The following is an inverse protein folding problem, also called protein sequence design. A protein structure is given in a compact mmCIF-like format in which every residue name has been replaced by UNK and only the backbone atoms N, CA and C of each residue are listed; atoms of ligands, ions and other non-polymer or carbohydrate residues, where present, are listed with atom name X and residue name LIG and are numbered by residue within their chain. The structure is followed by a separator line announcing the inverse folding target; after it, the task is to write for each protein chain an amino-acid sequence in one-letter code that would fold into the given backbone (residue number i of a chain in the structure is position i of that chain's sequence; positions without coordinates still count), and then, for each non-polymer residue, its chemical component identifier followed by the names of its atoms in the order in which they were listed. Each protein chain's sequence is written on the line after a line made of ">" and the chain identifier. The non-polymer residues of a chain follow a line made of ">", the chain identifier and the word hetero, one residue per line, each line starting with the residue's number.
data_IF_951460347067
#
_entry.id   IF_951460347067
#
_cell.length_a   1.000
_cell.length_b   1.000
_cell.length_c   1.000
_cell.angle_alpha   90.00
_cell.angle_beta   90.00
_cell.angle_gamma   90.00
#
_symmetry.space_group_name_H-M   'P 1'
#
loop_
_entity.id
_entity.type
_entity.pdbx_description
1 polymer ?
#
# COMPACT_ATOMS: atom_id res chain seq x y z
N UNK A 1 44.34 -7.13 42.16
CA UNK A 1 42.30 -7.56 41.44
C UNK A 1 42.15 -6.59 40.78
N UNK A 2 42.10 -7.43 39.17
CA UNK A 2 42.29 -7.21 37.85
C UNK A 2 40.79 -6.13 37.30
N UNK A 3 40.68 -5.31 37.06
CA UNK A 3 38.93 -4.74 36.86
C UNK A 3 38.64 -5.49 35.37
N UNK A 4 37.91 -6.28 35.60
CA UNK A 4 36.81 -6.53 34.14
C UNK A 4 36.26 -5.36 33.09
N UNK A 5 36.88 -4.87 31.87
CA UNK A 5 36.50 -3.54 31.65
C UNK A 5 35.60 -4.62 30.74
N UNK A 6 33.76 -3.99 31.47
CA UNK A 6 32.72 -4.39 30.66
C UNK A 6 32.87 -3.44 29.20
N UNK A 7 33.28 -4.28 28.09
CA UNK A 7 32.65 -3.85 26.72
C UNK A 7 31.50 -3.35 26.61
N UNK A 8 31.26 -1.86 26.98
CA UNK A 8 29.66 -1.46 26.32
C UNK A 8 29.29 -2.23 25.02
N UNK A 9 28.54 -2.51 24.96
CA UNK A 9 28.01 -3.19 23.46
C UNK A 9 27.42 -1.90 22.95
N UNK A 10 27.83 -0.89 22.37
CA UNK A 10 27.14 0.07 21.25
C UNK A 10 26.14 -0.56 20.82
N UNK A 11 24.70 -0.23 20.89
CA UNK A 11 24.16 -0.32 20.24
C UNK A 11 23.91 -0.18 18.90
N UNK A 12 23.34 -1.33 17.91
CA UNK A 12 23.65 -1.28 16.90
C UNK A 12 23.12 0.34 15.69
N UNK A 13 23.82 1.00 15.34
CA UNK A 13 23.06 2.18 14.85
C UNK A 13 21.59 1.36 14.00
N UNK A 14 20.14 2.33 14.11
CA UNK A 14 18.95 1.72 13.27
C UNK A 14 19.06 2.01 12.33
N UNK A 15 18.62 1.38 11.21
CA UNK A 15 17.88 1.38 10.39
C UNK A 15 16.76 2.87 10.19
N UNK A 16 16.76 3.16 9.09
CA UNK A 16 16.13 4.30 9.84
C UNK A 16 15.00 4.39 8.54
N UNK A 17 13.62 4.44 8.76
CA UNK A 17 12.24 4.91 7.74
C UNK A 17 11.97 5.54 7.79
N UNK A 18 11.88 6.31 6.59
CA UNK A 18 10.97 7.53 6.52
C UNK A 18 9.60 7.06 5.89
N UNK A 19 8.42 7.35 6.14
CA UNK A 19 7.18 7.53 6.07
C UNK A 19 6.49 6.23 6.99
N UNK A 20 5.29 6.62 6.92
CA UNK A 20 4.45 5.75 8.10
C UNK A 20 3.22 5.20 7.12
N UNK A 21 3.44 5.43 6.07
CA UNK A 21 2.61 4.44 4.97
C UNK A 21 2.24 2.61 5.32
N UNK A 22 1.45 2.03 4.65
CA UNK A 22 0.98 0.80 4.48
C UNK A 22 2.80 0.34 4.10
N UNK A 23 3.70 0.63 3.36
CA UNK A 23 4.85 0.37 2.45
C UNK A 23 5.83 0.46 3.96
N UNK A 24 5.93 2.00 4.30
CA UNK A 24 7.14 2.32 5.55
C UNK A 24 6.76 1.37 6.49
N UNK A 25 5.18 1.20 7.16
CA UNK A 25 5.28 0.37 8.22
C UNK A 25 5.15 -1.77 8.37
N UNK A 26 4.91 -1.66 6.91
CA UNK A 26 5.01 -3.16 6.82
C UNK A 26 6.85 -3.55 6.36
N UNK A 27 7.70 -2.38 5.92
CA UNK A 27 8.96 -2.69 5.61
C UNK A 27 9.88 -2.64 6.87
N UNK A 28 9.41 -1.97 7.53
CA UNK A 28 10.06 -1.25 9.12
C UNK A 28 9.39 -2.67 9.93
N UNK A 29 8.81 -3.20 9.54
CA UNK A 29 8.17 -4.13 10.62
C UNK A 29 8.90 -5.99 10.38
N UNK A 30 9.42 -6.08 8.77
CA UNK A 30 10.18 -6.85 8.31
C UNK A 30 11.74 -6.94 8.80
N UNK A 31 11.85 -5.55 8.70
CA UNK A 31 13.11 -5.38 9.28
C UNK A 31 13.38 -5.45 10.92
N UNK A 32 12.43 -5.33 11.89
CA UNK A 32 12.50 -5.86 13.02
C UNK A 32 12.57 -7.36 12.99
N UNK A 33 11.70 -7.99 12.55
CA UNK A 33 11.93 -9.17 12.27
C UNK A 33 12.95 -10.00 12.34
N UNK A 34 13.63 -9.23 11.33
CA UNK A 34 15.36 -9.60 10.87
C UNK A 34 16.56 -8.94 11.76
N UNK A 35 15.55 -8.38 13.07
CA UNK A 35 16.83 -8.19 13.77
C UNK A 35 17.73 -6.82 13.73
N UNK A 36 16.84 -6.12 13.23
CA UNK A 36 17.47 -4.51 12.31
C UNK A 36 16.56 -3.70 13.89
N UNK A 37 17.45 -2.77 14.64
CA UNK A 37 16.70 -1.54 15.30
C UNK A 37 16.10 -0.91 14.17
N UNK A 38 15.15 -0.39 14.37
CA UNK A 38 14.24 0.45 13.36
C UNK A 38 13.47 1.39 14.38
N UNK A 39 14.18 2.60 13.63
CA UNK A 39 13.76 4.04 13.65
C UNK A 39 12.60 4.80 12.58
N UNK A 40 11.23 4.50 12.64
CA UNK A 40 10.67 5.25 11.49
C UNK A 40 10.12 6.71 11.90
N UNK A 41 10.61 7.76 11.06
CA UNK A 41 10.57 8.88 10.86
C UNK A 41 9.48 9.00 9.78
N UNK A 42 7.99 10.16 10.30
CA UNK A 42 7.15 10.61 9.61
C UNK A 42 6.47 11.69 9.87
N UNK A 43 5.85 12.45 9.14
CA UNK A 43 5.07 13.98 8.99
C UNK A 43 3.82 13.52 9.50
N UNK A 44 2.92 12.46 8.87
CA UNK A 44 1.75 12.01 8.83
C UNK A 44 2.07 10.35 9.48
N UNK A 45 1.00 10.11 10.24
CA UNK A 45 0.67 9.35 11.05
C UNK A 45 -0.63 8.36 10.74
N UNK A 46 -0.99 6.84 11.10
CA UNK A 46 -2.24 6.37 10.91
C UNK A 46 -3.67 7.22 11.12
N UNK A 47 -3.16 7.80 12.71
CA UNK A 47 -4.12 8.06 13.51
C UNK A 47 -4.71 10.01 13.23
N UNK A 48 -4.00 10.00 11.99
CA UNK A 48 -3.81 11.80 11.72
C UNK A 48 -5.27 11.86 11.06
N UNK A 49 -5.86 12.76 10.96
CA UNK A 49 -7.03 13.55 10.33
C UNK A 49 -6.25 12.94 8.69
N UNK A 50 -7.71 12.97 7.69
CA UNK A 50 -7.40 12.17 6.33
C UNK A 50 -6.90 13.59 5.47
N UNK A 51 -5.56 13.03 4.83
CA UNK A 51 -5.23 14.35 4.26
C UNK A 51 -4.92 13.60 2.70
N UNK A 52 -4.96 14.10 1.43
CA UNK A 52 -4.66 13.43 0.38
C UNK A 52 -3.21 13.16 0.11
N UNK A 53 -3.12 14.07 0.79
CA UNK A 53 -1.21 13.10 0.41
C UNK A 53 -0.57 12.07 1.54
N UNK A 54 -1.49 11.89 2.50
CA UNK A 54 -1.65 10.14 2.70
C UNK A 54 -2.27 9.27 2.43
N UNK A 55 -1.82 8.88 1.14
CA UNK A 55 -2.78 7.53 0.32
C UNK A 55 -2.95 6.31 1.28
N UNK A 56 -2.45 6.06 2.06
CA UNK A 56 -2.41 4.72 2.95
C UNK A 56 -4.01 4.63 3.32
N UNK A 57 -4.62 6.28 4.26
CA UNK A 57 -5.64 6.20 4.93
C UNK A 57 -6.99 6.52 3.71
N UNK A 58 -7.23 6.68 2.65
CA UNK A 58 -7.80 7.03 1.10
C UNK A 58 -7.96 6.15 1.07
N UNK A 59 -7.23 4.93 1.04
CA UNK A 59 -7.54 3.71 0.09
C UNK A 59 -8.78 2.67 0.27
N UNK A 60 -9.37 2.16 -0.64
CA UNK A 60 -10.84 0.91 -0.60
C UNK A 60 -9.75 0.40 0.63
N UNK A 61 -9.41 -0.56 0.80
CA UNK A 61 -8.54 -1.21 -0.13
C UNK A 61 -8.69 -2.41 -0.40
N UNK A 62 -8.64 -3.69 -1.55
CA UNK A 62 -8.81 -4.80 -2.09
C UNK A 62 -7.26 -5.81 -2.24
N UNK A 63 -6.90 -6.80 -2.24
CA UNK A 63 -6.00 -7.55 -2.91
C UNK A 63 -6.53 -7.73 -4.38
N UNK A 64 -6.12 -6.92 -5.41
CA UNK A 64 -6.68 -7.40 -6.92
C UNK A 64 -5.44 -6.78 -7.49
N UNK A 65 -4.54 -7.74 -8.19
CA UNK A 65 -3.70 -7.11 -9.01
C UNK A 65 -3.92 -6.54 -10.39
N UNK A 66 -3.16 -6.05 -10.38
CA UNK A 66 -3.54 -4.58 -11.95
C UNK A 66 -2.16 -4.79 -12.50
N UNK A 67 -1.49 -5.45 -12.57
CA UNK A 67 0.20 -5.86 -13.11
C UNK A 67 -0.26 -6.58 -14.38
N UNK A 68 0.21 -6.48 -15.50
CA UNK A 68 0.60 -7.00 -16.64
C UNK A 68 0.59 -8.57 -16.59
N UNK A 69 0.64 -9.27 -17.48
CA UNK A 69 1.05 -10.50 -17.68
C UNK A 69 2.56 -10.72 -17.78
N UNK A 70 3.30 -10.25 -18.27
CA UNK A 70 4.90 -9.66 -18.35
C UNK A 70 5.31 -9.33 -17.18
N UNK A 71 4.79 -8.38 -16.16
CA UNK A 71 5.53 -7.67 -15.44
C UNK A 71 5.48 -8.61 -14.06
N UNK A 72 6.55 -9.87 -13.97
CA UNK A 72 6.97 -10.90 -13.39
C UNK A 72 6.94 -9.91 -11.57
N UNK A 73 7.91 -9.19 -11.76
CA UNK A 73 8.10 -8.25 -10.73
C UNK A 73 6.70 -8.07 -9.70
N UNK A 74 5.72 -7.51 -10.16
CA UNK A 74 4.68 -6.61 -9.33
C UNK A 74 4.36 -7.81 -8.83
N UNK A 75 4.20 -9.33 -10.16
CA UNK A 75 2.96 -10.17 -9.72
C UNK A 75 3.79 -10.79 -8.26
N UNK A 76 4.66 -10.83 -8.79
CA UNK A 76 5.67 -11.63 -7.80
C UNK A 76 5.57 -10.97 -6.43
N UNK A 77 5.45 -9.38 -6.15
CA UNK A 77 4.88 -8.66 -4.62
C UNK A 77 3.41 -8.72 -4.24
N UNK A 78 2.69 -8.80 -5.44
CA UNK A 78 0.96 -9.04 -5.00
C UNK A 78 1.01 -10.72 -4.74
N UNK A 79 1.87 -11.31 -5.26
CA UNK A 79 1.00 -13.11 -4.66
C UNK A 79 1.65 -12.89 -3.60
N UNK A 80 3.44 -12.63 -3.11
CA UNK A 80 3.41 -12.65 -1.72
C UNK A 80 2.56 -12.09 -0.68
N UNK A 81 1.87 -10.56 -0.87
CA UNK A 81 1.04 -9.68 0.04
C UNK A 81 0.02 -10.72 -0.05
N UNK A 82 -0.53 -11.45 -0.84
CA UNK A 82 -2.07 -12.13 -1.27
C UNK A 82 -1.55 -13.46 -0.01
N UNK A 83 -0.30 -14.01 -0.30
CA UNK A 83 -0.22 -15.11 0.48
C UNK A 83 -0.22 -14.78 1.94
N UNK A 84 0.14 -13.60 2.41
CA UNK A 84 0.43 -13.37 4.02
C UNK A 84 -1.01 -13.00 4.18
N UNK A 85 -1.64 -12.39 3.58
CA UNK A 85 -3.13 -11.94 4.17
C UNK A 85 -3.80 -12.63 4.17
N UNK A 86 -3.43 -13.66 3.33
CA UNK A 86 -4.36 -15.06 3.81
C UNK A 86 -3.90 -15.53 4.98
N UNK A 87 -2.95 -16.21 4.79
CA UNK A 87 -2.72 -16.63 6.18
C UNK A 87 -2.92 -15.88 7.55
N UNK A 88 -3.03 -14.43 7.49
CA UNK A 88 -3.79 -14.19 8.43
C UNK A 88 -4.33 -13.60 8.78
N UNK A 89 -5.88 -14.40 7.38
CA UNK A 89 -7.18 -14.67 7.65
C UNK A 89 -8.13 -15.69 7.54
N UNK A 90 -6.70 -16.99 7.56
CA UNK A 90 -7.48 -18.38 7.77
C UNK A 90 -8.35 -18.70 8.58
N UNK A 91 -8.21 -18.27 9.79
CA UNK A 91 -9.80 -17.92 10.84
C UNK A 91 -10.68 -16.21 10.55
N UNK A 92 -11.59 -16.79 10.12
CA UNK A 92 -12.51 -15.86 9.28
C UNK A 92 -12.27 -14.21 10.37
N UNK A 93 -13.18 -15.00 11.94
CA UNK A 93 -13.22 -13.98 12.94
C UNK A 93 -12.23 -13.30 13.32
N UNK A 94 -10.82 -14.03 13.46
CA UNK A 94 -9.38 -13.37 13.91
C UNK A 94 -8.84 -12.46 12.95
N UNK A 95 -9.08 -12.95 11.48
CA UNK A 95 -9.02 -12.51 10.18
C UNK A 95 -9.84 -10.88 10.08
N UNK A 96 -10.89 -10.46 10.29
CA UNK A 96 -11.86 -9.44 10.53
C UNK A 96 -11.84 -8.53 11.75
N UNK A 97 -11.04 -9.03 12.63
CA UNK A 97 -10.58 -8.46 13.93
C UNK A 97 -9.49 -7.74 13.64
N UNK A 98 -8.47 -8.39 12.56
CA UNK A 98 -7.28 -7.84 12.44
C UNK A 98 -7.59 -7.16 11.23
N UNK A 99 -9.11 -6.61 10.42
CA UNK A 99 -8.87 -6.05 9.27
C UNK A 99 -8.82 -6.56 7.93
N UNK A 100 -8.92 -7.42 8.02
CA UNK A 100 -8.50 -8.28 6.47
C UNK A 100 -9.89 -9.22 6.37
N UNK A 101 -10.74 -9.02 5.71
CA UNK A 101 -11.83 -10.16 5.28
C UNK A 101 -11.77 -10.78 4.19
N UNK A 102 -12.04 -11.89 3.42
CA UNK A 102 -12.13 -12.69 2.83
C UNK A 102 -13.37 -12.79 2.12
N UNK A 103 -13.42 -12.35 0.79
CA UNK A 103 -14.92 -12.27 0.03
C UNK A 103 -15.03 -12.92 -1.18
N UNK A 104 -16.30 -12.88 -2.19
CA UNK A 104 -16.40 -13.29 -3.43
C UNK A 104 -15.86 -12.32 -3.87
N UNK A 105 -15.10 -11.99 -4.82
CA UNK A 105 -14.69 -10.40 -5.63
C UNK A 105 -15.47 -11.01 -7.07
N UNK A 106 -15.89 -10.23 -7.73
CA UNK A 106 -16.53 -10.42 -9.58
C UNK A 106 -15.78 -9.06 -10.09
N UNK A 107 -15.19 -9.14 -11.26
CA UNK A 107 -14.43 -8.63 -11.95
C UNK A 107 -15.27 -8.66 -13.53
N UNK A 108 -16.10 -7.09 -13.82
CA UNK A 108 -16.60 -7.06 -14.95
C UNK A 108 -15.63 -6.31 -15.99
N UNK A 109 -15.60 -6.58 -16.93
CA UNK A 109 -14.77 -6.03 -18.01
C UNK A 109 -15.91 -5.92 -19.66
N UNK A 110 -15.10 -5.15 -19.96
CA UNK A 110 -15.78 -4.24 -21.20
C UNK A 110 -14.49 -3.95 -22.30
N UNK A 111 -14.08 -4.64 -22.98
CA UNK A 111 -12.99 -4.36 -23.67
C UNK A 111 -11.88 -5.44 -23.71
N UNK A 112 -11.10 -5.42 -22.56
CA UNK A 112 -10.07 -6.40 -22.32
C UNK A 112 -10.77 -7.64 -21.71
N UNK A 113 -10.00 -8.89 -21.62
CA UNK A 113 -9.88 -10.33 -20.74
C UNK A 113 -9.25 -9.93 -19.53
N UNK A 114 -9.61 -10.89 -18.63
CA UNK A 114 -9.22 -10.56 -17.53
C UNK A 114 -7.45 -11.07 -17.05
N UNK A 115 -6.71 -10.81 -16.51
CA UNK A 115 -5.26 -10.68 -16.33
C UNK A 115 -4.95 -12.39 -15.05
N UNK A 116 -4.38 -12.83 -16.00
CA UNK A 116 -3.63 -14.47 -15.51
C UNK A 116 -3.31 -14.58 -13.97
N UNK A 117 -2.59 -13.49 -13.22
CA UNK A 117 -2.69 -13.59 -11.84
C UNK A 117 -4.15 -13.99 -11.67
N UNK A 118 -5.21 -13.29 -11.90
CA UNK A 118 -6.27 -14.24 -10.99
C UNK A 118 -6.52 -15.33 -11.09
N UNK A 119 -6.31 -16.05 -12.59
CA UNK A 119 -6.82 -17.71 -12.92
C UNK A 119 -5.89 -18.41 -11.46
N UNK A 120 -4.90 -18.02 -10.80
CA UNK A 120 -4.45 -18.79 -9.53
C UNK A 120 -5.38 -18.79 -8.46
N UNK A 121 -6.16 -17.78 -8.49
CA UNK A 121 -6.28 -17.05 -7.13
C UNK A 121 -7.95 -18.62 -6.47
N UNK A 122 -8.20 -18.76 -5.35
CA UNK A 122 -9.23 -19.25 -4.71
C UNK A 122 -10.96 -19.58 -5.70
N UNK A 123 -11.31 -20.39 -5.73
CA UNK A 123 -12.53 -20.44 -6.30
C UNK A 123 -12.46 -19.48 -7.35
N UNK A 124 -11.53 -19.76 -8.22
CA UNK A 124 -11.90 -18.90 -9.47
C UNK A 124 -12.22 -19.33 -10.50
N UNK A 125 -13.50 -18.14 -11.20
CA UNK A 125 -14.33 -18.84 -12.16
C UNK A 125 -14.48 -17.82 -13.62
N UNK A 126 -14.86 -18.56 -14.69
CA UNK A 126 -15.05 -17.42 -15.60
C UNK A 126 -17.09 -17.47 -16.26
N UNK A 127 -17.68 -16.69 -16.40
CA UNK A 127 -18.81 -16.62 -16.22
C UNK A 127 -19.28 -16.32 -17.68
N UNK A 128 -20.53 -17.19 -17.70
CA UNK A 128 -21.09 -17.43 -18.86
C UNK A 128 -21.33 -16.35 -19.48
N UNK A 129 -20.81 -15.80 -20.60
CA UNK A 129 -21.48 -14.51 -21.56
C UNK A 129 -22.84 -14.39 -21.40
N UNK A 130 -23.73 -15.31 -21.46
CA UNK A 130 -25.43 -15.07 -21.32
C UNK A 130 -26.06 -14.72 -20.19
N UNK A 131 -25.35 -14.75 -19.14
CA UNK A 131 -25.70 -13.78 -18.05
C UNK A 131 -25.15 -12.74 -17.31
N UNK A 132 -24.30 -12.36 -17.97
CA UNK A 132 -23.62 -10.89 -18.50
C UNK A 132 -24.28 -9.72 -17.92
N UNK A 133 -24.59 -8.77 -17.40
CA UNK A 133 -25.54 -7.56 -17.82
C UNK A 133 -25.48 -6.89 -18.83
N UNK A 134 -25.74 -5.77 -19.52
CA UNK A 134 -26.04 -5.55 -20.50
C UNK A 134 -24.50 -4.37 -20.70
N UNK A 135 -23.85 -4.90 -21.74
CA UNK A 135 -22.92 -3.93 -22.01
C UNK A 135 -21.37 -4.29 -21.31
N UNK A 136 -21.41 -6.11 -20.65
CA UNK A 136 -20.35 -6.51 -20.17
C UNK A 136 -19.80 -7.75 -21.14
N UNK A 137 -18.86 -7.81 -21.39
CA UNK A 137 -17.71 -8.77 -22.65
C UNK A 137 -17.75 -10.09 -21.77
N UNK A 138 -17.00 -9.44 -20.75
CA UNK A 138 -16.12 -10.72 -20.09
C UNK A 138 -16.44 -10.62 -18.90
N UNK A 139 -16.76 -11.61 -17.58
CA UNK A 139 -16.53 -11.59 -15.98
C UNK A 139 -15.71 -13.00 -15.65
N UNK A 140 -15.62 -12.59 -14.37
CA UNK A 140 -14.67 -13.39 -13.69
C UNK A 140 -14.74 -13.47 -12.32
N UNK A 141 -15.04 -14.68 -11.51
CA UNK A 141 -14.98 -14.37 -9.79
C UNK A 141 -14.10 -15.19 -9.42
N UNK A 142 -13.28 -14.93 -8.17
CA UNK A 142 -12.52 -15.54 -7.44
C UNK A 142 -12.76 -15.26 -6.04
N UNK A 143 -12.29 -15.75 -5.25
CA UNK A 143 -11.90 -15.67 -3.33
C UNK A 143 -10.54 -14.67 -3.51
N UNK A 144 -11.34 -13.90 -2.97
CA UNK A 144 -9.96 -12.37 -2.82
C UNK A 144 -10.13 -12.11 -1.31
N UNK A 145 -9.47 -10.53 -0.67
CA UNK A 145 -9.26 -10.08 0.65
C UNK A 145 -9.75 -8.64 0.43
N UNK A 146 -10.27 -8.29 1.31
CA UNK A 146 -10.11 -6.73 1.55
C UNK A 146 -9.69 -6.14 2.92
N UNK A 147 -8.88 -4.88 2.59
CA UNK A 147 -8.31 -4.52 3.93
C UNK A 147 -9.30 -3.38 4.29
N UNK A 148 -9.23 -3.05 5.71
CA UNK A 148 -9.71 -1.90 6.67
C UNK A 148 -8.45 -1.17 6.92
N UNK A 149 -7.67 -0.14 5.81
CA UNK A 149 -6.59 0.48 5.97
C UNK A 149 -6.73 1.28 7.71
N UNK A 150 -7.35 1.71 8.31
CA UNK A 150 -7.68 2.69 9.85
C UNK A 150 -7.14 1.77 10.75
N UNK A 151 -7.67 0.17 11.11
CA UNK A 151 -7.42 -0.95 11.84
C UNK A 151 -6.06 -1.62 11.31
N UNK A 152 -5.83 -1.64 9.88
CA UNK A 152 -4.63 -2.53 9.58
C UNK A 152 -3.37 -1.62 10.02
N UNK A 153 -3.73 -0.45 9.61
CA UNK A 153 -2.25 0.27 9.65
C UNK A 153 -2.34 0.93 11.09
N UNK A 154 -3.12 1.32 12.21
CA UNK A 154 -3.33 0.92 14.08
C UNK A 154 -2.20 -0.75 14.27
N UNK A 155 -2.75 -1.33 13.62
CA UNK A 155 -2.40 -3.12 13.99
C UNK A 155 -0.49 -2.87 13.55
N UNK A 156 -0.34 -3.02 12.02
CA UNK A 156 1.02 -2.56 11.94
C UNK A 156 1.60 -1.32 13.23
N UNK A 157 1.22 -0.57 13.58
CA UNK A 157 1.86 0.53 14.27
C UNK A 157 2.15 -0.37 15.86
N UNK A 158 1.31 -1.15 15.95
CA UNK A 158 1.39 -2.14 17.39
C UNK A 158 1.93 -2.98 17.66
N UNK A 159 2.29 -3.55 16.12
CA UNK A 159 3.39 -4.98 15.74
C UNK A 159 4.80 -4.51 15.58
N UNK A 160 4.83 -3.08 15.29
CA UNK A 160 6.01 -2.39 15.14
C UNK A 160 6.18 -2.30 16.26
N UNK A 161 5.89 -1.74 17.11
CA UNK A 161 6.37 -1.22 18.62
C UNK A 161 6.44 -2.34 19.51
N UNK A 162 5.74 -3.24 19.48
CA UNK A 162 5.91 -4.68 19.80
C UNK A 162 7.19 -5.40 19.44
N UNK A 163 7.42 -5.27 18.13
CA UNK A 163 8.52 -5.96 17.91
C UNK A 163 10.26 -5.13 18.50
N UNK A 164 9.84 -3.56 19.34
CA UNK A 164 10.80 -2.84 19.47
C UNK A 164 11.48 -1.51 18.53
N UNK A 165 9.80 -1.49 17.39
CA UNK A 165 10.84 -0.23 16.54
C UNK A 165 10.01 0.81 17.55
N UNK A 166 10.55 2.61 17.44
CA UNK A 166 10.29 3.62 17.66
C UNK A 166 9.82 4.15 16.29
N UNK A 167 8.23 4.94 16.52
CA UNK A 167 8.07 5.82 15.63
C UNK A 167 7.97 7.22 16.25
N UNK A 168 8.50 8.13 15.51
CA UNK A 168 8.35 9.65 16.09
C UNK A 168 8.36 10.05 14.98
N UNK A 169 7.53 11.44 15.72
CA UNK A 169 6.49 12.25 14.43
C UNK A 169 7.55 13.26 14.03
N UNK A 170 7.99 13.52 13.32
CA UNK A 170 9.14 14.63 12.88
C UNK A 170 7.98 15.98 12.02
N UNK A 171 8.81 16.80 11.26
CA UNK A 171 8.47 17.88 10.54
C UNK A 171 8.66 17.11 9.02
N UNK A 172 8.43 18.06 7.81
CA UNK A 172 8.43 17.16 6.80
C UNK A 172 9.91 17.48 6.80
N UNK A 173 10.48 16.42 6.12
CA UNK A 173 12.21 16.37 5.79
C UNK A 173 12.49 17.49 4.32
N UNK A 174 13.23 18.24 4.24
CA UNK A 174 13.39 19.06 2.76
C UNK A 174 14.29 18.61 2.37
N UNK A 175 15.35 17.09 2.69
CA UNK A 175 16.06 16.16 2.12
C UNK A 175 15.97 15.22 2.71
N UNK A 176 16.32 14.18 2.08
CA UNK A 176 16.68 12.30 3.06
C UNK A 176 17.41 12.43 3.48
N UNK A 177 18.34 12.98 3.17
CA UNK A 177 19.59 13.14 4.20
C UNK A 177 19.37 14.08 5.46
N UNK A 178 18.07 14.82 5.87
CA UNK A 178 17.73 15.32 7.00
C UNK A 178 17.45 14.35 7.69
N UNK A 179 17.67 13.08 8.08
CA UNK A 179 17.03 12.00 8.63
C UNK A 179 18.73 12.11 10.03
N UNK A 180 20.30 12.59 9.63
CA UNK A 180 20.78 12.62 9.82
C UNK A 180 20.57 13.71 11.28
N UNK A 181 19.78 14.41 11.12
CA UNK A 181 19.27 15.27 12.57
C UNK A 181 19.02 14.64 13.80
N UNK A 182 18.40 13.08 13.52
CA UNK A 182 17.95 12.13 14.31
C UNK A 182 18.47 11.14 14.15
N UNK A 183 19.42 11.06 13.72
CA UNK A 183 20.57 9.17 13.98
C UNK A 183 21.73 9.87 13.38
N UNK A 184 22.81 10.26 13.58
CA UNK A 184 23.72 10.70 12.66
C UNK A 184 24.39 9.71 12.06
N UNK A 185 24.95 8.28 12.10
CA UNK A 185 25.01 7.11 11.20
C UNK A 185 24.35 6.05 11.13
N UNK A 186 23.24 6.13 10.43
CA UNK A 186 21.76 4.99 10.08
C UNK A 186 22.92 4.24 9.78
N UNK A 187 22.50 2.44 9.66
CA UNK A 187 22.43 1.80 8.89
C UNK A 187 22.12 1.80 7.74
N UNK A 188 21.10 1.87 7.34
CA UNK A 188 20.82 2.20 6.10
C UNK A 188 19.25 3.24 6.18
N UNK A 189 19.04 4.18 4.97
CA UNK A 189 17.43 4.72 5.09
C UNK A 189 16.77 4.06 3.88
N UNK A 190 15.57 3.49 4.49
CA UNK A 190 14.30 3.13 3.55
C UNK A 190 13.71 4.81 3.08
N UNK A 191 13.51 4.83 1.69
CA UNK A 191 12.95 5.86 1.32
C UNK A 191 11.78 5.45 1.19
N UNK A 192 10.21 5.31 2.29
CA UNK A 192 9.13 5.28 1.64
C UNK A 192 7.99 6.05 1.74
N UNK A 193 8.56 7.35 1.15
CA UNK A 193 7.64 8.52 1.20
C UNK A 193 6.47 9.03 0.38
N UNK A 194 6.15 7.46 -0.14
CA UNK A 194 5.38 8.17 -1.52
C UNK A 194 5.71 9.13 -2.79
N UNK A 195 4.33 10.37 -2.33
CA UNK A 195 4.45 10.98 -3.23
C UNK A 195 5.54 12.38 -3.03
N UNK A 196 6.34 12.04 -1.44
CA UNK A 196 7.30 12.77 -1.09
C UNK A 196 8.84 12.68 -1.23
N UNK A 197 8.72 11.36 -2.63
CA UNK A 197 9.85 11.48 -3.63
C UNK A 197 9.88 12.08 -4.23
N UNK A 198 8.95 13.17 -4.58
CA UNK A 198 9.03 13.90 -5.67
C UNK A 198 9.64 15.42 -5.05
N UNK A 199 9.55 15.72 -3.88
CA UNK A 199 10.43 17.29 -3.32
C UNK A 199 10.80 16.99 -2.25
N UNK A 200 11.38 15.92 -2.25
CA UNK A 200 12.84 15.91 -1.30
C UNK A 200 13.62 16.31 -2.35
N UNK A 201 14.76 17.02 -1.67
CA UNK A 201 15.74 18.02 -2.61
C UNK A 201 16.68 16.88 -3.68
N UNK A 202 17.21 15.94 -2.77
CA UNK A 202 18.14 14.99 -2.63
C UNK A 202 18.01 13.27 -3.63
N UNK A 203 16.35 13.52 -3.48
CA UNK A 203 15.67 12.28 -4.32
C UNK A 203 15.15 13.09 -5.83
N UNK A 204 14.30 14.10 -5.56
CA UNK A 204 14.13 14.63 -6.65
C UNK A 204 13.33 14.11 -7.99
N UNK A 205 12.17 12.89 -7.67
CA UNK A 205 12.00 12.02 -8.35
C UNK A 205 10.73 12.55 -9.33
N UNK A 206 10.87 13.17 -10.32
CA UNK A 206 10.43 14.29 -11.20
C UNK A 206 9.07 12.77 -11.91
N UNK A 207 9.31 11.95 -12.22
CA UNK A 207 8.58 10.80 -12.18
C UNK A 207 7.03 10.56 -11.41
N UNK A 208 7.31 10.92 -10.50
CA UNK A 208 6.70 10.37 -9.37
C UNK A 208 5.46 11.66 -9.44
N UNK A 209 4.24 11.51 -9.69
CA UNK A 209 2.74 11.96 -9.88
C UNK A 209 1.60 12.21 -8.88
N UNK A 210 1.01 12.97 -8.88
CA UNK A 210 -0.06 12.61 -8.36
C UNK A 210 -1.48 11.86 -9.33
N UNK A 211 -2.06 10.43 -8.99
CA UNK A 211 -3.43 10.11 -9.42
C UNK A 211 -4.42 10.81 -8.39
N UNK A 212 -5.17 11.53 -8.76
CA UNK A 212 -5.95 11.74 -7.76
C UNK A 212 -7.17 10.78 -8.20
N UNK A 213 -7.84 10.00 -6.61
CA UNK A 213 -9.29 9.30 -6.21
C UNK A 213 -9.84 9.99 -5.52
N UNK A 214 -11.31 10.54 -5.85
CA UNK A 214 -12.48 10.30 -5.06
C UNK A 214 -12.84 9.13 -4.79
N UNK A 215 -13.17 8.46 -3.23
CA UNK A 215 -14.16 7.47 -3.08
C UNK A 215 -15.31 7.91 -1.96
N UNK A 216 -16.39 6.65 -1.75
CA UNK A 216 -17.33 7.64 -0.60
C UNK A 216 -17.26 6.29 -0.07
N UNK A 217 -17.51 6.74 1.25
CA UNK A 217 -17.73 5.96 2.54
C UNK A 217 -18.71 5.53 3.04
N UNK A 218 -19.66 4.22 2.87
CA UNK A 218 -20.87 3.91 3.16
C UNK A 218 -20.75 3.15 4.16
N UNK A 219 -22.27 3.51 5.07
CA UNK A 219 -22.48 2.29 5.90
C UNK A 219 -23.74 1.33 5.10
N UNK A 220 -23.37 0.30 5.15
CA UNK A 220 -23.69 -1.00 4.20
C UNK A 220 -23.11 -2.66 4.76
N UNK A 221 -23.42 -2.84 5.72
CA UNK A 221 -22.83 -4.04 6.42
C UNK A 221 -23.55 -5.26 5.92
N UNK A 222 -24.84 -4.74 4.97
CA UNK A 222 -25.00 -6.04 3.96
C UNK A 222 -24.89 -6.66 2.69
N UNK A 223 -23.79 -5.95 2.31
CA UNK A 223 -23.00 -6.07 1.08
C UNK A 223 -21.24 -6.66 1.81
N UNK A 224 -21.36 -8.12 1.52
CA UNK A 224 -20.42 -9.03 1.78
C UNK A 224 -19.33 -9.15 0.52
N UNK A 225 -20.02 -8.99 -0.99
CA UNK A 225 -19.11 -9.15 -2.07
C UNK A 225 -18.60 -8.00 -2.68
N UNK A 226 -17.39 -8.18 -3.11
CA UNK A 226 -16.38 -7.21 -4.08
C UNK A 226 -17.15 -6.79 -5.15
N UNK A 227 -17.12 -6.10 -6.03
CA UNK A 227 -17.36 -5.74 -7.16
C UNK A 227 -15.84 -4.92 -8.20
N UNK A 228 -15.51 -4.80 -8.62
CA UNK A 228 -14.80 -4.16 -9.80
C UNK A 228 -15.43 -4.10 -11.13
N UNK A 229 -15.69 -2.56 -11.96
CA UNK A 229 -16.20 -2.88 -13.50
C UNK A 229 -15.16 -2.14 -14.31
N UNK A 230 -14.09 -2.96 -15.23
CA UNK A 230 -12.96 -2.59 -15.79
C UNK A 230 -13.59 -2.10 -17.77
N UNK A 231 -13.12 -1.25 -17.78
CA UNK A 231 -13.76 -0.30 -19.23
C UNK A 231 -12.13 -0.20 -19.74
N UNK A 232 -12.14 -0.25 -20.94
CA UNK A 232 -10.90 0.19 -21.67
C UNK A 232 -9.45 -0.76 -21.70
N UNK A 233 -8.16 -0.64 -22.06
CA UNK A 233 -7.33 -0.76 -22.20
C UNK A 233 -7.04 -1.27 -20.48
N UNK A 234 -6.04 -2.08 -19.88
CA UNK A 234 -5.95 -2.52 -18.50
C UNK A 234 -4.06 -2.77 -18.56
N UNK A 235 -3.57 -3.30 -19.64
CA UNK A 235 -2.18 -3.25 -20.35
C UNK A 235 -1.20 -2.80 -18.85
N UNK A 236 -1.43 -3.38 -17.41
CA UNK A 236 -0.55 -3.50 -16.66
C UNK A 236 -0.64 -1.91 -15.74
N UNK A 237 -1.20 -0.90 -16.14
CA UNK A 237 -1.29 0.27 -16.25
C UNK A 237 -2.25 0.96 -15.02
N UNK A 238 -2.35 2.24 -15.52
CA UNK A 238 -3.12 3.81 -14.79
C UNK A 238 -4.41 3.73 -15.42
N UNK A 239 -4.44 3.34 -16.99
CA UNK A 239 -5.36 3.40 -17.80
C UNK A 239 -6.54 2.73 -17.37
N UNK A 240 -7.93 3.14 -18.48
CA UNK A 240 -9.38 3.19 -18.43
C UNK A 240 -10.27 3.24 -17.12
N UNK A 241 -11.19 3.04 -16.66
CA UNK A 241 -12.26 3.98 -16.26
C UNK A 241 -12.77 2.44 -15.07
N UNK A 242 -12.63 2.73 -14.18
CA UNK A 242 -12.99 1.60 -12.66
C UNK A 242 -14.10 2.20 -12.02
N UNK A 243 -15.33 0.68 -11.64
CA UNK A 243 -15.98 1.18 -10.99
C UNK A 243 -15.46 0.40 -9.82
N UNK A 244 -15.92 0.35 -8.29
CA UNK A 244 -15.34 -0.82 -7.66
C UNK A 244 -16.54 -0.27 -6.39
N UNK A 245 -16.48 -1.25 -5.96
CA UNK A 245 -17.30 -1.58 -4.27
C UNK A 245 -16.92 -2.72 -3.20
N UNK A 246 -16.04 -2.13 -2.63
CA UNK A 246 -15.13 -2.62 -1.49
C UNK A 246 -15.52 -2.79 -0.35
N UNK A 247 -16.39 -4.06 -0.07
CA UNK A 247 -16.98 -4.47 1.76
C UNK A 247 -15.71 -4.48 2.63
N UNK A 248 -15.48 -3.62 3.57
CA UNK A 248 -15.01 -3.94 4.92
C UNK A 248 -15.68 -4.79 5.97
N UNK A 249 -14.81 -5.42 6.66
CA UNK A 249 -15.50 -6.30 8.17
C UNK A 249 -16.12 -5.73 8.56
N UNK A 250 -16.08 -4.32 9.13
CA UNK A 250 -16.93 -3.30 9.90
C UNK A 250 -18.27 -3.10 9.67
N UNK A 251 -18.72 -3.80 8.61
CA UNK A 251 -19.58 -3.20 7.68
C UNK A 251 -19.37 -1.89 6.98
N UNK A 252 -18.49 -1.10 6.87
CA UNK A 252 -18.22 0.04 5.88
C UNK A 252 -17.87 -0.53 4.32
N UNK A 253 -18.27 -0.28 3.37
CA UNK A 253 -19.00 0.02 1.88
C UNK A 253 -17.67 1.01 1.57
N UNK A 254 -16.68 0.64 0.81
CA UNK A 254 -15.87 2.13 -0.36
C UNK A 254 -16.22 2.10 -1.89
N UNK A 255 -17.12 2.89 -2.00
CA UNK A 255 -17.39 2.60 -3.30
C UNK A 255 -16.57 3.54 -4.63
N UNK A 256 -15.82 3.46 -5.29
CA UNK A 256 -15.43 4.57 -6.37
C UNK A 256 -15.34 3.95 -7.53
N UNK A 257 -14.37 5.00 -8.52
CA UNK A 257 -13.52 5.28 -8.09
C UNK A 257 -13.29 6.32 -9.10
N UNK A 258 -12.57 7.24 -9.09
CA UNK A 258 -12.02 8.08 -10.38
C UNK A 258 -10.41 8.08 -10.05
N UNK A 259 -9.62 8.24 -11.51
CA UNK A 259 -8.24 8.60 -11.61
C UNK A 259 -7.78 9.37 -12.52
N UNK A 260 -7.83 10.78 -11.77
CA UNK A 260 -7.52 12.40 -12.76
C UNK A 260 -5.77 12.51 -12.08
N UNK A 261 -5.12 12.27 -13.31
CA UNK A 261 -3.44 12.43 -13.71
C UNK A 261 -3.08 13.51 -13.12
N UNK A 262 -2.62 14.19 -12.63
CA UNK A 262 -1.58 15.75 -12.39
C UNK A 262 -2.78 16.50 -11.49
N UNK A 263 -3.62 15.90 -11.19
CA UNK A 263 -4.81 16.73 -10.49
C UNK A 263 -4.72 16.42 -9.22
N UNK A 264 -4.19 17.87 -8.32
CA UNK A 264 -3.97 18.07 -7.27
C UNK A 264 -4.97 18.81 -6.10
N UNK A 265 -6.22 18.58 -6.82
CA UNK A 265 -7.37 19.36 -5.86
C UNK A 265 -7.72 18.73 -4.75
N UNK A 266 -7.89 19.38 -3.50
CA UNK A 266 -7.60 18.45 -2.01
C UNK A 266 -9.29 17.31 -1.69
N UNK A 267 -10.37 18.50 -2.65
CA UNK A 267 -11.65 18.51 -1.77
C UNK A 267 -12.69 17.41 -2.77
N UNK A 268 -13.54 16.92 -2.60
CA UNK A 268 -14.70 16.10 -3.54
C UNK A 268 -14.90 16.87 -4.63
N UNK A 269 -15.52 16.44 -5.43
CA UNK A 269 -16.66 17.19 -6.45
C UNK A 269 -17.80 16.54 -5.90
N UNK A 270 -18.91 17.34 -5.90
CA UNK A 270 -20.34 16.72 -6.31
C UNK A 270 -20.95 16.41 -7.08
N UNK A 271 -19.95 16.58 -8.51
CA UNK A 271 -21.18 15.77 -9.80
C UNK A 271 -20.28 14.21 -9.45
N UNK A 272 -18.79 14.41 -8.94
CA UNK A 272 -18.15 12.90 -9.23
C UNK A 272 -18.91 11.82 -8.01
N UNK A 273 -19.10 12.43 -6.89
CA UNK A 273 -20.34 12.34 -6.39
C UNK A 273 -21.15 11.30 -6.86
N UNK A 274 -21.71 12.46 -7.21
CA UNK A 274 -23.34 11.93 -8.25
C UNK A 274 -22.67 10.83 -9.29
N UNK A 275 -21.73 10.83 -9.85
CA UNK A 275 -21.62 9.82 -10.91
C UNK A 275 -21.09 8.42 -10.52
N UNK A 276 -20.05 8.57 -9.19
CA UNK A 276 -19.69 7.06 -8.66
C UNK A 276 -20.70 6.12 -8.04
N UNK A 277 -22.09 7.30 -7.78
CA UNK A 277 -23.37 6.49 -6.77
C UNK A 277 -24.21 5.38 -8.25
N UNK A 278 -24.03 6.25 -8.94
CA UNK A 278 -25.29 5.98 -10.60
C UNK A 278 -24.15 4.62 -10.73
N UNK A 279 -23.10 4.76 -11.30
CA UNK A 279 -22.30 3.55 -11.89
C UNK A 279 -22.19 2.50 -10.72
N UNK A 280 -21.87 2.61 -9.15
CA UNK A 280 -21.91 1.33 -8.20
C UNK A 280 -23.07 0.45 -8.40
N UNK A 281 -24.36 1.35 -8.52
CA UNK A 281 -25.39 0.90 -8.76
C UNK A 281 -25.68 0.01 -10.03
N UNK A 282 -24.88 0.28 -11.00
CA UNK A 282 -25.28 -0.25 -12.43
C UNK A 282 -24.44 -1.61 -12.10
N UNK A 283 -23.21 -2.01 -11.11
CA UNK A 283 -22.62 -3.31 -10.67
C UNK A 283 -23.19 -3.94 -9.71
N UNK A 284 -23.79 -3.13 -9.05
CA UNK A 284 -24.03 -3.74 -7.42
C UNK A 284 -25.54 -3.06 -6.76
N UNK A 285 -26.66 -3.57 -8.01
CA UNK A 285 -27.70 -3.10 -6.84
C UNK A 285 -28.26 -3.32 -5.57
N UNK A 286 -27.64 -4.07 -5.13
CA UNK A 286 -27.94 -4.82 -3.78
C UNK A 286 -27.56 -3.56 -2.68
N UNK A 287 -26.12 -2.63 -3.33
CA UNK A 287 -25.68 -1.79 -2.33
C UNK A 287 -27.16 -1.07 -1.93
N UNK A 288 -27.82 -0.83 -2.72
CA UNK A 288 -29.35 0.03 -2.38
C UNK A 288 -30.63 -0.63 -1.64
N UNK A 289 -30.07 -2.70 -1.60
CA UNK A 289 -31.14 -3.03 -0.72
C UNK A 289 -30.83 -3.66 0.22
N UNK A 290 -30.76 -2.97 1.73
CA UNK A 290 -30.92 -3.92 2.44
C UNK A 290 -31.88 -4.83 2.70
N UNK A 291 -31.41 -5.66 4.17
CA UNK A 291 -32.13 -6.77 4.18
C UNK A 291 -33.50 -6.50 4.80
N UNK A 292 -33.67 -5.32 5.41
CA UNK A 292 -34.92 -4.63 6.24
C UNK A 292 -35.88 -3.86 5.28
N UNK A 293 -35.49 -3.87 3.92
CA UNK A 293 -36.77 -2.66 3.05
C UNK A 293 -37.11 -3.84 2.23
N UNK A 294 -38.35 -3.64 1.21
CA UNK A 294 -38.28 -3.84 0.53
C UNK A 294 -38.34 -3.00 -0.78
N UNK A 295 -38.02 -2.12 -1.20
CA UNK A 295 -37.95 -0.74 -1.93
C UNK A 295 -36.26 -0.35 -2.06
N UNK A 296 -35.49 -0.23 -3.18
CA UNK A 296 -34.56 0.24 -2.96
C UNK A 296 -34.60 1.62 -2.36
N UNK A 297 -33.41 2.28 -1.58
CA UNK A 297 -32.86 3.23 -0.62
C UNK A 297 -32.18 4.20 -1.56
N UNK A 298 -32.06 5.35 -1.27
CA UNK A 298 -31.24 6.04 -1.77
C UNK A 298 -29.94 5.98 -0.93
N UNK A 299 -29.18 5.01 -2.26
CA UNK A 299 -28.07 5.65 -1.55
C UNK A 299 -26.86 6.59 -0.68
N UNK A 300 -27.31 7.63 -1.34
CA UNK A 300 -26.52 9.06 -0.76
C UNK A 300 -26.79 9.54 0.69
N UNK A 301 -28.18 8.38 1.21
CA UNK A 301 -28.20 8.50 2.57
C UNK A 301 -27.28 8.34 3.43
N UNK A 302 -26.91 6.73 2.71
CA UNK A 302 -25.64 6.20 3.93
C UNK A 302 -24.17 6.24 3.38
N UNK A 303 -24.02 7.43 3.04
CA UNK A 303 -22.43 8.14 2.69
C UNK A 303 -22.20 8.69 4.32
N UNK A 304 -21.03 8.08 4.04
CA UNK A 304 -20.40 8.53 5.62
C UNK A 304 -19.60 10.15 5.69
N UNK A 305 -18.18 10.10 4.23
CA UNK A 305 -17.88 10.40 3.68
C UNK A 305 -17.49 10.65 2.35
N UNK A 306 -16.77 11.51 2.17
CA UNK A 306 -16.49 11.91 0.58
C UNK A 306 -14.90 11.58 0.83
N UNK A 307 -13.94 11.05 0.53
CA UNK A 307 -12.80 10.97 0.62
C UNK A 307 -11.84 11.00 -0.54
N UNK A 308 -10.84 11.83 -0.36
CA UNK A 308 -10.01 12.22 -2.19
C UNK A 308 -8.57 11.27 -1.20
N UNK A 309 -7.83 11.04 -2.22
CA UNK A 309 -6.24 10.40 -2.22
C UNK A 309 -5.93 11.09 -3.20
N UNK A 310 -4.46 11.67 -3.30
CA UNK A 310 -3.36 11.60 -4.14
C UNK A 310 -2.86 9.97 -4.35
N UNK A 311 -2.81 8.69 -5.50
CA UNK A 311 -1.91 7.83 -5.77
C UNK A 311 -0.40 8.03 -6.22
N UNK A 312 0.25 7.84 -5.25
CA UNK A 312 1.49 8.62 -5.55
C UNK A 312 2.03 7.75 -6.46
N UNK A 313 1.75 7.61 -7.97
CA UNK A 313 2.25 7.07 -9.08
C UNK A 313 3.54 6.88 -9.80
N UNK A 314 4.17 6.45 -10.77
CA UNK A 314 5.50 6.69 -10.71
C UNK A 314 5.49 5.94 -12.15
N UNK A 315 6.01 6.33 -13.40
CA UNK A 315 6.13 6.33 -14.56
C UNK A 315 6.26 4.75 -14.95
N UNK A 316 7.68 4.83 -14.37
CA UNK A 316 7.86 3.54 -14.62
C UNK A 316 7.86 2.04 -13.49
N UNK A 317 6.77 2.54 -12.72
CA UNK A 317 6.01 1.37 -11.42
C UNK A 317 7.12 1.57 -10.29
N UNK A 318 7.10 0.42 -9.58
CA UNK A 318 7.80 0.49 -8.20
C UNK A 318 9.08 1.30 -8.17
N UNK A 319 9.80 2.04 -7.23
CA UNK A 319 11.28 1.90 -7.11
C UNK A 319 11.35 1.09 -6.19
N UNK A 320 12.34 0.42 -6.45
CA UNK A 320 12.63 -0.29 -5.66
C UNK A 320 13.71 -0.88 -5.67
N UNK A 321 15.05 -0.07 -4.63
CA UNK A 321 16.85 -0.04 -5.52
C UNK A 321 17.17 0.38 -4.40
N UNK A 322 18.51 -0.05 -4.13
CA UNK A 322 19.63 0.36 -3.69
C UNK A 322 20.18 1.77 -4.14
N UNK A 323 20.34 3.05 -3.42
CA UNK A 323 21.33 3.87 -4.09
C UNK A 323 22.10 4.25 -3.25
N UNK A 324 23.41 4.63 -3.38
CA UNK A 324 24.57 5.57 -2.44
C UNK A 324 24.37 7.03 -2.52
N UNK A 325 23.82 7.37 -1.59
CA UNK A 325 23.62 9.10 -1.55
C UNK A 325 24.40 9.84 -1.12
N UNK A 326 25.17 10.72 -1.70
CA UNK A 326 26.33 11.63 -1.34
C UNK A 326 25.44 12.78 -0.96
N UNK A 327 26.04 13.05 -0.07
CA UNK A 327 25.80 14.23 0.82
C UNK A 327 27.33 14.79 1.79
N UNK A 328 27.20 16.22 1.88
CA UNK A 328 28.07 16.95 2.18
C UNK A 328 28.68 16.27 3.99
N UNK A 329 27.67 15.45 4.64
CA UNK A 329 27.75 14.60 5.80
C UNK A 329 28.65 13.05 5.48
N UNK A 330 28.65 12.87 3.91
CA UNK A 330 29.03 11.78 3.93
C UNK A 330 28.15 10.92 2.79
N UNK A 331 28.60 9.68 2.92
CA UNK A 331 27.77 8.71 2.18
C UNK A 331 26.27 8.01 2.84
N UNK A 332 25.35 8.20 2.50
CA UNK A 332 24.16 7.27 3.19
C UNK A 332 23.64 5.87 2.21
N UNK A 333 23.26 4.89 2.44
CA UNK A 333 23.29 3.83 2.03
C UNK A 333 21.35 3.95 1.73
N UNK A 334 21.19 4.16 0.71
CA UNK A 334 19.72 4.22 0.64
C UNK A 334 18.78 3.31 0.14
N UNK A 335 17.72 2.51 0.68
CA UNK A 335 16.85 1.38 -0.75
C UNK A 335 15.90 2.05 -0.52
N UNK A 336 15.42 2.95 -1.59
CA UNK A 336 14.10 3.12 -2.17
C UNK A 336 12.82 2.14 -2.41
N UNK A 337 11.45 2.61 -1.68
CA UNK A 337 10.64 2.05 -1.72
C UNK A 337 9.52 2.53 -2.05
N UNK A 338 9.04 2.93 -3.12
CA UNK A 338 7.94 4.29 -3.05
C UNK A 338 7.74 3.83 -4.88
N UNK A 339 6.45 4.99 -5.15
CA UNK A 339 6.18 4.71 -6.37
C UNK A 339 5.21 4.21 -7.00
N UNK A 340 4.45 3.07 -5.65
CA UNK A 340 3.26 2.13 -5.87
C UNK A 340 1.73 2.50 -6.36
N UNK A 341 1.48 3.76 -6.83
CA UNK A 341 0.38 4.37 -7.43
C UNK A 341 -0.64 3.39 -6.74
N UNK A 342 -1.94 3.02 -7.51
CA UNK A 342 -3.29 2.51 -7.08
C UNK A 342 -2.84 1.01 -6.39
N UNK A 343 -1.35 0.52 -6.26
CA UNK A 343 -1.60 -0.88 -5.95
C UNK A 343 -0.75 -0.79 -4.86
N UNK A 344 -0.40 -0.35 -3.85
CA UNK A 344 0.55 0.10 -2.65
C UNK A 344 0.37 -1.11 -1.33
N UNK A 345 -1.05 -1.45 -1.46
CA UNK A 345 -1.95 -2.26 -0.65
C UNK A 345 -1.94 -3.47 -1.00
N UNK A 346 -2.15 -4.02 -2.08
CA UNK A 346 -1.54 -5.16 -2.50
C UNK A 346 -0.56 -5.64 -2.50
N UNK A 347 0.71 -5.04 -2.93
CA UNK A 347 2.07 -5.28 -2.75
C UNK A 347 2.56 -5.07 -1.56
N UNK A 348 2.55 -4.52 -0.53
CA UNK A 348 3.10 -4.09 0.52
C UNK A 348 4.02 -4.95 1.00
N UNK A 349 3.84 -6.07 1.36
CA UNK A 349 4.60 -6.91 2.41
C UNK A 349 5.72 -8.00 1.31
N UNK A 350 5.08 -8.12 0.22
CA UNK A 350 5.86 -8.48 -1.18
C UNK A 350 7.22 -7.28 -1.45
N UNK A 351 7.15 -5.96 -1.30
CA UNK A 351 7.61 -4.79 -1.56
C UNK A 351 8.50 -5.09 -0.03
N UNK A 352 8.12 -5.34 1.09
CA UNK A 352 8.84 -4.77 2.34
C UNK A 352 9.83 -6.07 2.64
N UNK A 353 9.55 -7.57 1.98
CA UNK A 353 10.21 -8.69 2.53
C UNK A 353 11.48 -8.29 1.37
N UNK A 354 11.28 -7.65 0.57
CA UNK A 354 12.56 -7.59 -0.86
C UNK A 354 13.44 -6.46 -0.13
N UNK A 355 13.08 -5.04 -0.03
CA UNK A 355 13.40 -4.04 0.83
C UNK A 355 14.06 -4.58 2.11
N UNK A 356 13.83 -5.48 3.24
CA UNK A 356 14.45 -5.91 3.70
C UNK A 356 15.78 -6.89 4.07
N UNK A 357 15.29 -7.91 2.82
CA UNK A 357 16.32 -8.38 1.71
C UNK A 357 17.61 -7.52 1.47
N UNK A 358 17.15 -6.33 0.67
CA UNK A 358 18.11 -5.89 0.20
C UNK A 358 19.33 -4.78 1.15
N UNK A 359 18.47 -4.51 1.96
CA UNK A 359 19.17 -4.24 3.68
C UNK A 359 20.10 -5.18 3.96
N UNK A 360 19.94 -6.34 4.33
CA UNK A 360 20.67 -7.25 4.30
C UNK A 360 22.07 -7.60 3.53
N UNK A 361 21.52 -7.60 2.57
CA UNK A 361 22.90 -7.96 1.72
C UNK A 361 23.67 -7.24 1.27
N UNK A 362 23.32 -5.05 2.10
CA UNK A 362 24.09 -4.53 1.73
C UNK A 362 24.79 -4.11 2.70
N UNK A 363 24.22 -4.41 3.43
CA UNK A 363 24.77 -4.71 5.10
C UNK A 363 25.79 -5.44 5.12
N UNK A 364 25.79 -6.46 5.06
CA UNK A 364 26.53 -7.38 5.07
C UNK A 364 27.84 -7.22 4.18
N UNK A 365 27.91 -6.84 2.86
CA UNK A 365 28.79 -6.48 1.57
C UNK A 365 29.56 -4.91 2.55
N UNK A 366 28.98 -4.22 3.15
CA UNK A 366 29.47 -3.47 3.53
C UNK A 366 30.84 -3.69 4.97
N UNK A 367 29.86 -4.35 5.68
CA UNK A 367 30.61 -5.14 6.77
C UNK A 367 32.04 -5.49 6.66
N UNK A 368 31.74 -6.94 5.43
CA UNK A 368 32.69 -7.54 5.12
C UNK A 368 34.03 -6.44 3.96
N UNK A 369 33.62 -5.03 3.20
CA UNK A 369 34.49 -4.21 3.05
C UNK A 369 35.11 -3.69 3.98
N UNK A 370 34.60 -3.27 5.28
CA UNK A 370 35.43 -2.54 6.53
C UNK A 370 36.09 -3.70 7.38
N UNK A 371 35.99 -4.48 7.30
CA UNK A 371 37.10 -6.05 8.08
C UNK A 371 38.06 -6.18 6.94
N UNK A 372 38.01 -6.22 5.67
CA UNK A 372 39.36 -6.12 4.80
C UNK A 372 39.83 -4.80 4.90
N UNK A 373 39.25 -3.56 5.01
CA UNK A 373 40.09 -2.96 4.77
C UNK A 373 41.49 -2.63 6.07
N UNK A 374 40.73 -2.72 7.35
CA UNK A 374 41.32 -3.25 8.86
C UNK A 374 42.45 -4.01 9.10
N UNK A 375 41.99 -5.21 7.90
CA UNK A 375 42.80 -6.33 7.84
C UNK A 375 44.07 -5.88 7.18
N UNK A 376 43.77 -4.89 5.83
CA UNK A 376 45.18 -4.57 4.59
C UNK A 376 45.63 -3.17 5.47
N UNK A 377 45.10 -2.41 6.55
CA UNK A 377 45.69 -1.35 7.22
C UNK A 377 47.07 -1.96 8.22
N UNK A 378 46.97 -3.02 8.54
CA UNK A 378 47.96 -3.73 9.49
C UNK A 378 49.18 -4.35 8.95
N UNK A 379 49.38 -4.46 7.86
CA UNK A 379 50.85 -5.09 7.31
C UNK A 379 51.31 -3.43 7.03
#
# INVERSE_FOLDING_TARGET
>A
MAARQTKSHAQPSPVVVVGAGCIGLTTGVELLKRGYPVLLLARQLPGDPLSPDFASTAAGAHHLSFASDDDWRQRSFDMRTFERLWAESEDAAKGEERGVMRLTQTELYKGDLHLRFLEGLPDFRIHDASTLPDGIEHAVSFTSMTIEPARYLRRLVNEFTLLGGIVRRVPQLAALSDVRKYVQAPLAVLNCTGIGARTLIDVNDQTVRAVRGQVLKLRAPWVKTGWTRQIGSLAGGEGGERTYVIPRASGEVIIGGTREVDDYYPDPRPETTTDIIRRALEICSSLALPPSSTAPIDVRSIVEAEVVGFRPTRDAGVRLEVEELKTDEGTLLVVHNYGHGGYGWQSMWGCAEEAAKIVGEEVRKRGKKETSVTVQAKL
#
